data_IF_947991037477
#
_entry.id   IF_947991037477
#
_cell.length_a   1.000
_cell.length_b   1.000
_cell.length_c   1.000
_cell.angle_alpha   90.00
_cell.angle_beta   90.00
_cell.angle_gamma   90.00
#
_symmetry.space_group_name_H-M   'P 1'
#
loop_
_entity.id
_entity.type
_entity.pdbx_description
1 polymer ?
#
# COMPACT_ATOMS: atom_id res chain seq x y z
N UNK A 1 -6.58 1.52 16.72
CA UNK A 1 -6.48 2.02 15.53
C UNK A 1 -5.41 1.14 14.18
N UNK A 2 -5.74 -0.41 13.69
CA UNK A 2 -5.15 -0.60 12.82
C UNK A 2 -4.65 0.00 11.55
N UNK A 3 -3.02 0.44 11.60
CA UNK A 3 -2.68 1.01 10.37
C UNK A 3 -1.72 -0.35 9.23
N UNK A 4 -2.63 0.47 8.07
CA UNK A 4 -3.12 -0.73 6.94
C UNK A 4 -1.97 -0.19 5.94
N UNK A 5 -1.13 -1.57 5.32
CA UNK A 5 -0.26 -1.11 4.16
C UNK A 5 -0.59 -1.44 3.29
N UNK A 6 -0.58 -0.96 2.36
CA UNK A 6 -0.94 -1.67 0.96
C UNK A 6 0.81 -2.27 -0.06
N UNK A 7 0.68 -3.34 -0.06
CA UNK A 7 1.68 -3.94 -0.97
C UNK A 7 1.78 -4.92 -2.58
N UNK A 8 1.33 -3.16 -3.26
CA UNK A 8 0.61 -3.79 -4.48
C UNK A 8 1.60 -4.43 -5.89
N UNK A 9 2.93 -4.52 -5.60
CA UNK A 9 3.91 -5.19 -6.44
C UNK A 9 4.35 -6.51 -5.34
N UNK A 10 3.41 -7.00 -3.92
CA UNK A 10 4.15 -7.93 -3.53
C UNK A 10 5.27 -7.20 -2.16
N UNK A 11 5.31 -7.88 -1.20
CA UNK A 11 6.47 -7.83 -0.03
C UNK A 11 7.08 -8.87 0.02
N UNK A 12 8.53 -8.98 0.54
CA UNK A 12 8.71 -9.65 0.84
C UNK A 12 8.19 -10.54 2.28
N UNK A 13 8.52 -11.58 2.64
CA UNK A 13 7.87 -12.32 3.84
C UNK A 13 8.28 -12.10 4.79
N UNK A 14 9.89 -11.24 4.86
CA UNK A 14 10.52 -11.04 6.40
C UNK A 14 9.65 -9.63 6.49
N UNK A 15 10.18 -8.68 5.27
CA UNK A 15 9.02 -7.26 5.79
C UNK A 15 7.88 -7.64 6.16
N UNK A 16 6.81 -8.21 5.56
CA UNK A 16 5.68 -8.84 6.34
C UNK A 16 5.87 -8.86 7.80
N UNK A 17 6.22 -9.96 7.86
CA UNK A 17 6.45 -10.52 9.69
C UNK A 17 6.91 -9.11 10.53
N UNK A 18 7.76 -8.46 10.03
CA UNK A 18 7.96 -7.36 10.65
C UNK A 18 7.02 -6.14 11.28
N UNK A 19 6.30 -5.89 9.93
CA UNK A 19 5.47 -4.96 9.87
C UNK A 19 4.47 -5.58 10.88
N UNK A 20 4.13 -7.12 10.93
CA UNK A 20 2.76 -7.55 11.16
C UNK A 20 3.10 -7.53 13.19
N UNK A 21 4.53 -7.78 13.11
CA UNK A 21 4.81 -7.80 14.45
C UNK A 21 4.93 -6.69 14.92
N UNK A 22 5.15 -5.00 14.41
CA UNK A 22 5.41 -3.70 14.85
C UNK A 22 3.79 -3.07 14.89
N UNK A 23 2.63 -3.91 14.69
CA UNK A 23 1.39 -3.95 14.83
C UNK A 23 0.57 -3.57 13.23
N UNK A 24 1.13 -3.47 12.33
CA UNK A 24 0.82 -3.19 10.75
C UNK A 24 0.29 -4.33 10.49
N UNK A 25 -0.78 -4.01 9.80
CA UNK A 25 -1.39 -4.81 9.03
C UNK A 25 -1.29 -4.78 6.98
N UNK A 26 -0.68 -5.68 6.85
CA UNK A 26 0.25 -5.99 5.38
C UNK A 26 -1.24 -6.24 4.10
N UNK A 27 -1.47 -5.60 3.48
CA UNK A 27 -2.29 -5.84 2.21
C UNK A 27 -1.59 -6.50 1.05
N UNK A 28 -1.43 -7.59 0.44
CA UNK A 28 -1.17 -8.19 -0.36
C UNK A 28 -1.22 -7.88 -1.46
N UNK A 29 -2.30 -7.14 -1.55
CA UNK A 29 -3.75 -6.95 -3.04
C UNK A 29 -3.13 -6.44 -3.80
N UNK A 30 -3.31 -6.54 -5.07
CA UNK A 30 -2.81 -6.27 -6.53
C UNK A 30 -4.32 -4.92 -7.06
N UNK A 31 -3.54 -3.64 -6.68
CA UNK A 31 -4.38 -2.90 -7.58
C UNK A 31 -4.18 -2.51 -8.78
N UNK A 32 -5.05 -2.07 -9.43
CA UNK A 32 -4.41 -1.71 -10.92
C UNK A 32 -4.69 -0.25 -10.69
N UNK A 33 -3.41 0.45 -11.76
CA UNK A 33 -3.12 1.49 -11.44
C UNK A 33 -3.69 2.68 -11.20
N UNK A 34 -5.05 2.51 -12.28
CA UNK A 34 -6.00 3.55 -12.22
C UNK A 34 -6.99 3.44 -11.10
N UNK A 35 -6.99 2.15 -10.03
CA UNK A 35 -8.01 2.20 -9.00
C UNK A 35 -7.20 2.30 -7.52
N UNK A 36 -5.98 2.78 -7.76
CA UNK A 36 -4.58 2.96 -7.17
C UNK A 36 -5.15 4.28 -5.90
N UNK A 37 -5.41 4.93 -6.19
CA UNK A 37 -5.74 5.85 -5.34
C UNK A 37 -7.47 5.82 -4.94
N UNK A 38 -8.30 5.61 -5.62
CA UNK A 38 -9.28 4.84 -4.76
C UNK A 38 -9.33 4.23 -3.34
N UNK A 39 -8.24 2.86 -3.47
CA UNK A 39 -8.01 1.43 -3.14
C UNK A 39 -7.70 2.25 -1.33
N UNK A 40 -6.16 3.51 -1.94
CA UNK A 40 -6.12 3.76 -0.55
C UNK A 40 -6.67 4.99 -0.19
N UNK A 41 -7.59 5.59 -0.52
CA UNK A 41 -8.22 6.72 0.41
C UNK A 41 -9.45 5.60 1.06
N UNK A 42 -9.93 4.70 0.10
CA UNK A 42 -11.25 3.75 0.90
C UNK A 42 -10.96 2.92 2.02
N UNK A 43 -9.92 2.79 2.05
CA UNK A 43 -8.97 1.55 2.93
C UNK A 43 -8.31 2.70 4.22
N UNK A 44 -7.88 3.62 3.74
CA UNK A 44 -7.23 4.65 4.83
C UNK A 44 -6.12 3.79 4.73
N UNK A 45 -5.32 3.18 3.72
CA UNK A 45 -3.83 2.47 4.04
C UNK A 45 -3.10 4.14 4.39
N UNK A 46 -2.41 3.73 5.41
CA UNK A 46 -1.32 4.69 5.92
C UNK A 46 0.29 4.33 4.99
N UNK A 47 0.54 3.26 4.31
CA UNK A 47 1.80 3.50 3.35
C UNK A 47 1.60 2.49 2.42
N UNK A 48 2.14 2.35 1.29
CA UNK A 48 2.34 2.08 0.18
C UNK A 48 3.43 1.04 -0.38
N UNK A 49 3.54 0.07 -0.66
CA UNK A 49 4.82 -0.63 -0.92
C UNK A 49 4.47 -0.66 -2.76
N UNK A 50 5.00 -0.46 -3.34
CA UNK A 50 5.58 -0.60 -5.03
C UNK A 50 6.94 -1.18 -5.71
N UNK A 51 6.80 -1.60 -6.47
CA UNK A 51 8.13 -2.29 -7.39
C UNK A 51 8.01 -1.23 -8.79
N UNK A 52 8.58 -2.25 -9.72
CA UNK A 52 8.63 -1.64 -10.97
C UNK A 52 7.29 -1.55 -11.37
N UNK A 53 6.60 -2.17 -11.51
CA UNK A 53 5.36 -1.97 -12.49
C UNK A 53 4.00 -0.96 -11.67
N UNK A 54 4.62 -0.13 -10.66
CA UNK A 54 3.35 0.50 -9.92
C UNK A 54 4.32 2.13 -10.33
N UNK A 55 3.61 2.82 -10.99
CA UNK A 55 4.30 4.01 -11.00
C UNK A 55 3.33 5.58 -10.21
N UNK A 56 3.54 5.49 -9.26
CA UNK A 56 3.31 6.62 -8.42
C UNK A 56 3.48 8.30 -8.63
N UNK A 57 3.02 8.40 -9.31
CA UNK A 57 3.33 9.91 -9.97
C UNK A 57 2.94 11.03 -8.94
N UNK A 58 2.93 11.70 -8.84
CA UNK A 58 2.41 13.13 -8.42
C UNK A 58 1.18 13.39 -8.45
N UNK A 59 0.23 12.78 -9.27
CA UNK A 59 -1.06 13.18 -8.91
C UNK A 59 -1.76 12.29 -8.09
N UNK A 60 -1.18 10.71 -8.05
CA UNK A 60 -1.61 10.12 -6.91
C UNK A 60 -1.16 9.85 -5.42
N UNK A 61 -0.21 10.95 -5.43
CA UNK A 61 0.57 11.69 -4.01
C UNK A 61 -0.60 12.88 -3.93
N UNK A 62 -0.60 13.29 -4.55
CA UNK A 62 -1.72 15.13 -4.43
C UNK A 62 -3.04 14.19 -3.79
N UNK A 63 -3.71 13.09 -4.28
CA UNK A 63 -4.97 12.37 -4.09
C UNK A 63 -5.11 12.07 -3.36
N UNK A 64 -3.84 11.65 -2.45
CA UNK A 64 -3.61 11.31 -1.41
C UNK A 64 -3.15 11.84 0.05
N UNK A 65 -4.24 12.60 0.75
CA UNK A 65 -3.83 13.90 1.78
C UNK A 65 -3.31 12.90 3.36
#
# INVERSE_FOLDING_TARGET
MSKKILANDGIDAQGKALLEKAGFTVITEKVAQENLIQAINEHKYIGLTVRSATKVRKDVIDACP
#
